data_IF_772825645391
#
_entry.id   IF_772825645391
#
_cell.length_a   1.000
_cell.length_b   1.000
_cell.length_c   1.000
_cell.angle_alpha   90.00
_cell.angle_beta   90.00
_cell.angle_gamma   90.00
#
_symmetry.space_group_name_H-M   'P 1'
#
loop_
_entity.id
_entity.type
_entity.pdbx_description
1 polymer ?
#
# COMPACT_ATOMS: atom_id res chain seq x y z
N UNK A 1 -16.74 -8.36 -1.55
CA UNK A 1 -15.06 -8.16 -1.54
C UNK A 1 -13.95 -8.89 -0.70
N UNK A 2 -12.72 -9.65 -1.26
CA UNK A 2 -12.11 -10.75 -0.31
C UNK A 2 -10.97 -9.75 0.08
N UNK A 3 -10.42 -9.68 1.09
CA UNK A 3 -8.93 -9.24 1.38
C UNK A 3 -7.66 -10.11 1.44
N UNK A 4 -6.98 -9.84 1.02
CA UNK A 4 -6.00 -9.98 0.79
C UNK A 4 -4.52 -9.69 0.97
N UNK A 5 -3.45 -10.05 1.75
CA UNK A 5 -2.22 -9.57 1.68
C UNK A 5 -1.64 -9.00 0.85
N UNK A 6 -1.15 -7.51 0.84
CA UNK A 6 0.03 -7.06 -0.34
C UNK A 6 0.74 -8.11 -0.60
N UNK A 7 0.77 -8.59 -1.83
CA UNK A 7 2.07 -9.63 -2.35
C UNK A 7 3.21 -8.86 -2.03
N UNK A 8 4.48 -9.95 -1.52
CA UNK A 8 5.53 -9.84 -0.87
C UNK A 8 6.76 -9.06 -2.14
N UNK A 9 6.31 -9.43 -3.17
CA UNK A 9 7.55 -8.69 -4.07
C UNK A 9 6.79 -6.73 -4.36
N UNK A 10 5.84 -7.11 -3.90
CA UNK A 10 5.06 -5.15 -4.00
C UNK A 10 5.45 -4.81 -2.67
N UNK A 11 5.64 -5.50 -1.58
CA UNK A 11 5.77 -5.05 -0.06
C UNK A 11 7.37 -4.66 -0.20
N UNK A 12 7.94 -5.40 -0.88
CA UNK A 12 9.68 -5.09 -0.37
C UNK A 12 10.36 -4.15 -1.26
N UNK A 13 9.75 -3.96 -3.12
CA UNK A 13 9.84 -2.55 -3.49
C UNK A 13 9.52 -1.50 -3.13
N UNK A 14 8.43 -0.97 -2.14
CA UNK A 14 8.11 -0.17 -1.97
C UNK A 14 8.53 -0.18 -0.39
N UNK A 15 9.01 -1.39 -0.06
CA UNK A 15 10.03 -0.83 1.56
C UNK A 15 11.49 -0.40 1.04
N UNK A 16 11.90 -0.50 -0.06
CA UNK A 16 12.88 -0.97 -0.76
C UNK A 16 13.37 1.01 -1.14
N UNK A 17 12.40 2.05 -1.27
CA UNK A 17 12.19 3.36 -1.88
C UNK A 17 11.22 4.12 -0.65
N UNK A 18 11.35 3.37 0.23
CA UNK A 18 10.60 3.93 2.03
C UNK A 18 11.75 5.00 2.69
N UNK A 19 11.87 6.22 2.46
CA UNK A 19 12.73 6.92 3.60
C UNK A 19 12.77 6.40 4.97
N UNK A 20 11.34 6.37 5.69
CA UNK A 20 11.17 5.82 7.04
C UNK A 20 10.71 4.07 6.68
N UNK A 21 11.71 2.96 7.01
CA UNK A 21 11.22 1.78 6.56
C UNK A 21 10.00 1.09 7.79
N UNK A 22 10.08 2.00 9.52
CA UNK A 22 9.60 1.51 10.04
C UNK A 22 8.17 2.12 10.61
N UNK A 23 8.13 3.42 9.69
CA UNK A 23 6.54 3.19 9.42
C UNK A 23 6.02 3.08 8.30
N UNK A 24 6.73 2.75 7.37
CA UNK A 24 6.27 2.27 6.40
C UNK A 24 5.95 0.34 6.59
N UNK A 25 6.24 0.23 7.06
CA UNK A 25 5.82 -1.20 7.87
C UNK A 25 4.78 -1.19 8.16
N UNK A 26 4.50 -0.13 9.35
CA UNK A 26 3.42 -0.12 10.48
C UNK A 26 2.26 0.24 9.33
N UNK A 27 2.94 1.12 8.06
CA UNK A 27 1.78 1.70 7.61
C UNK A 27 1.22 0.16 6.72
N UNK A 28 1.56 -0.80 6.17
CA UNK A 28 1.56 -1.77 4.94
C UNK A 28 0.56 -2.68 6.40
N UNK A 29 0.21 -2.72 7.58
CA UNK A 29 -0.75 -3.57 8.10
C UNK A 29 -2.05 -2.84 7.89
N UNK A 30 -2.46 -1.85 7.59
CA UNK A 30 -3.61 -1.60 7.47
C UNK A 30 -3.96 -1.22 5.73
N UNK A 31 -2.83 -1.95 5.04
CA UNK A 31 -3.14 -2.41 3.40
C UNK A 31 -3.63 -3.58 2.79
N UNK A 32 -3.99 -3.46 2.20
CA UNK A 32 -4.44 -5.05 1.56
C UNK A 32 -5.16 -4.79 0.46
N UNK A 33 -4.44 -5.87 -0.18
CA UNK A 33 -5.29 -6.12 -1.82
C UNK A 33 -6.63 -6.56 -1.76
N UNK A 34 -7.45 -6.25 -2.87
CA UNK A 34 -8.77 -6.46 -2.70
C UNK A 34 -9.45 -7.02 -4.71
N UNK A 35 -9.95 -7.42 -4.15
CA UNK A 35 -10.57 -8.33 -5.21
C UNK A 35 -12.24 -7.68 -5.82
N UNK A 36 -11.93 -6.91 -6.44
CA UNK A 36 -13.27 -6.28 -6.81
C UNK A 36 -14.36 -7.29 -7.95
N UNK A 37 -15.53 -6.86 -8.15
CA UNK A 37 -16.34 -7.97 -8.61
C UNK A 37 -16.15 -8.01 -10.26
N UNK A 38 -15.64 -7.29 -10.69
CA UNK A 38 -15.23 -7.63 -12.19
C UNK A 38 -14.38 -8.14 -12.49
N UNK A 39 -13.61 -9.39 -11.28
CA UNK A 39 -12.26 -10.01 -11.09
C UNK A 39 -10.96 -9.30 -11.11
N UNK A 40 -11.25 -8.03 -11.16
CA UNK A 40 -9.60 -7.00 -11.35
C UNK A 40 -9.54 -7.03 -9.93
N UNK A 41 -7.91 -6.67 -9.29
CA UNK A 41 -7.70 -6.67 -8.60
C UNK A 41 -7.13 -4.75 -8.14
N UNK A 42 -7.47 -4.38 -6.83
CA UNK A 42 -6.55 -3.28 -6.58
C UNK A 42 -6.31 -3.27 -5.16
N UNK A 43 -5.78 -1.86 -4.97
CA UNK A 43 -5.01 -2.19 -3.02
C UNK A 43 -5.78 -0.78 -2.57
N UNK A 44 -6.31 -1.41 -1.43
CA UNK A 44 -7.20 -0.18 -0.82
C UNK A 44 -6.80 -0.49 0.51
N UNK A 45 -6.83 0.69 1.43
CA UNK A 45 -6.80 0.87 3.27
C UNK A 45 -7.71 0.33 4.36
N UNK A 46 -7.44 0.19 5.59
CA UNK A 46 -8.29 0.47 6.24
C UNK A 46 -7.84 0.96 7.53
N UNK A 47 -7.56 2.67 7.67
CA UNK A 47 -6.73 3.23 8.51
C UNK A 47 -7.50 4.53 9.07
N UNK A 48 -7.95 3.96 10.62
CA UNK A 48 -9.18 4.68 10.88
C UNK A 48 -8.56 5.75 11.86
N UNK A 49 -7.36 6.08 12.77
CA UNK A 49 -6.56 6.97 13.54
C UNK A 49 -6.04 8.20 12.75
N UNK A 50 -7.24 8.85 11.86
CA UNK A 50 -7.04 10.04 11.25
C UNK A 50 -6.02 11.41 11.93
N UNK A 51 -5.79 11.37 13.50
CA UNK A 51 -5.38 12.06 14.23
C UNK A 51 -3.82 11.73 14.21
N UNK A 52 -3.52 10.72 13.49
CA UNK A 52 -2.23 10.30 13.54
C UNK A 52 -1.90 10.39 11.44
N UNK A 53 -1.41 12.16 11.42
CA UNK A 53 -1.28 12.11 10.05
C UNK A 53 -0.13 11.57 8.86
N UNK A 54 1.26 11.74 10.12
CA UNK A 54 2.26 10.89 9.98
C UNK A 54 2.08 9.33 9.20
N UNK A 55 1.35 8.79 9.44
CA UNK A 55 1.30 7.55 9.15
C UNK A 55 0.00 7.27 8.54
N UNK A 56 -0.97 8.34 8.57
CA UNK A 56 -1.95 8.08 7.39
C UNK A 56 -1.13 8.88 6.20
N UNK A 57 -0.55 9.69 5.82
CA UNK A 57 0.29 10.05 4.61
C UNK A 57 0.87 8.91 4.36
N UNK A 58 1.41 7.86 5.05
CA UNK A 58 2.65 7.08 4.64
C UNK A 58 1.59 5.86 4.42
N UNK A 59 0.53 5.70 5.36
CA UNK A 59 -0.58 4.67 4.03
C UNK A 59 -1.16 4.75 2.90
N UNK A 60 -1.74 6.59 2.83
CA UNK A 60 -1.86 6.85 1.27
C UNK A 60 -0.81 6.63 0.08
N UNK A 61 0.25 6.82 0.57
CA UNK A 61 1.83 6.48 -0.25
C UNK A 61 1.57 5.20 -0.81
N UNK A 62 1.59 3.89 0.68
CA UNK A 62 1.87 2.87 0.41
C UNK A 62 0.41 2.36 -0.83
N UNK A 63 -0.85 2.80 -0.50
CA UNK A 63 -1.68 2.36 -1.40
C UNK A 63 -1.62 2.84 -2.81
N UNK A 64 -1.19 4.03 -2.74
CA UNK A 64 -0.44 4.67 -4.53
C UNK A 64 0.24 3.93 -5.32
N UNK A 65 1.51 3.31 -4.27
CA UNK A 65 2.73 2.64 -4.75
C UNK A 65 1.80 0.97 -5.14
N UNK A 66 1.34 0.84 -4.48
CA UNK A 66 0.83 -0.91 -4.28
C UNK A 66 -0.21 -0.86 -5.77
N UNK A 67 -0.77 0.21 -6.09
CA UNK A 67 -1.98 0.41 -7.25
C UNK A 67 -0.99 0.69 -8.54
N UNK A 68 0.49 1.34 -8.73
CA UNK A 68 0.86 1.57 -10.04
C UNK A 68 1.84 0.38 -9.87
N UNK A 69 2.67 -0.17 -8.98
CA UNK A 69 3.08 -1.73 -8.98
C UNK A 69 2.19 -2.76 -9.36
N UNK A 70 0.85 -3.07 -9.14
CA UNK A 70 0.02 -3.89 -9.66
C UNK A 70 -0.58 -3.96 -11.31
N UNK A 71 -0.58 -2.30 -11.60
CA UNK A 71 -0.43 -2.02 -12.98
C UNK A 71 0.97 -1.91 -14.06
N UNK A 72 1.75 -2.51 -13.09
CA UNK A 72 3.36 -2.76 -14.00
C UNK A 72 4.08 -1.29 -14.24
N UNK A 73 3.45 -0.25 -13.29
CA UNK A 73 4.28 1.11 -13.42
C UNK A 73 4.99 1.37 -12.20
N UNK A 74 6.28 2.45 -12.83
CA UNK A 74 7.43 2.41 -11.92
C UNK A 74 6.84 3.08 -10.76
N UNK A 75 7.34 2.96 -9.45
CA UNK A 75 7.47 3.66 -8.12
C UNK A 75 8.45 4.92 -7.84
N UNK A 76 9.61 4.89 -8.64
CA UNK A 76 10.92 5.80 -8.58
C UNK A 76 10.52 7.63 -8.65
N UNK A 77 9.53 7.72 -8.96
CA UNK A 77 9.13 9.31 -9.23
C UNK A 77 8.40 10.00 -7.69
N UNK A 78 8.56 9.33 -6.73
CA UNK A 78 7.93 9.93 -5.62
C UNK A 78 8.90 9.90 -4.36
#
# INVERSE_FOLDING_TARGET
MEKLELPKEIKDQILANCVNKVLCLEAMKYVYLVKKDDGNLDVAEEFNKTEHHALWFVVLSVVNKGRRLLNGESIEDI
#
